data_IF_940143255407
#
_entry.id   IF_940143255407
#
_cell.length_a   1.000
_cell.length_b   1.000
_cell.length_c   1.000
_cell.angle_alpha   90.00
_cell.angle_beta   90.00
_cell.angle_gamma   90.00
#
_symmetry.space_group_name_H-M   'P 1'
#
loop_
_entity.id
_entity.type
_entity.pdbx_description
1 polymer ?
#
# COMPACT_ATOMS: atom_id res chain seq x y z
N UNK A 1 28.19 47.80 7.26
CA UNK A 1 28.00 47.23 8.35
C UNK A 1 26.98 47.70 8.67
N UNK A 2 26.57 48.79 8.76
CA UNK A 2 25.11 49.35 9.33
C UNK A 2 23.79 48.83 8.51
N UNK A 3 23.78 49.36 7.38
CA UNK A 3 22.78 48.25 6.66
C UNK A 3 22.46 46.76 7.11
N UNK A 4 23.64 46.21 7.05
CA UNK A 4 23.39 44.40 7.63
C UNK A 4 23.42 44.67 9.17
N UNK A 5 23.18 45.15 9.55
CA UNK A 5 22.58 45.66 11.25
C UNK A 5 21.48 45.56 11.28
N UNK A 6 20.70 46.30 10.21
CA UNK A 6 19.27 47.08 10.08
C UNK A 6 18.97 46.06 9.42
N UNK A 7 19.28 45.64 8.31
CA UNK A 7 18.55 44.42 7.90
C UNK A 7 18.48 42.81 8.93
N UNK A 8 20.00 42.93 9.77
CA UNK A 8 19.76 41.82 11.07
C UNK A 8 18.17 42.07 11.90
N UNK A 9 18.42 42.86 12.47
CA UNK A 9 17.52 43.46 13.50
C UNK A 9 16.08 43.15 12.75
N UNK A 10 15.63 43.98 11.65
CA UNK A 10 14.46 43.46 11.16
C UNK A 10 14.11 42.40 10.78
N UNK A 11 15.12 41.59 10.13
CA UNK A 11 15.02 40.35 10.11
C UNK A 11 14.43 39.19 11.25
N UNK A 12 15.11 39.83 12.62
CA UNK A 12 15.30 38.75 13.87
C UNK A 12 14.09 39.54 14.47
N UNK A 13 13.32 40.35 14.13
CA UNK A 13 11.72 40.69 14.73
C UNK A 13 10.97 40.05 13.90
N UNK A 14 10.74 40.00 12.65
CA UNK A 14 9.98 39.45 11.49
C UNK A 14 10.17 37.93 11.69
N UNK A 15 11.41 37.16 12.31
CA UNK A 15 11.23 35.68 12.31
C UNK A 15 10.77 35.65 13.93
N UNK A 16 10.81 36.73 15.12
CA UNK A 16 10.11 35.91 15.91
C UNK A 16 8.57 36.26 16.46
N UNK A 17 8.77 37.30 15.65
CA UNK A 17 6.63 37.47 15.02
C UNK A 17 6.16 36.42 14.43
N UNK A 18 6.41 35.73 13.25
CA UNK A 18 6.18 34.74 12.26
C UNK A 18 7.03 33.66 12.01
N UNK A 19 7.91 33.38 12.79
CA UNK A 19 8.30 31.81 12.90
C UNK A 19 7.37 30.43 12.51
N UNK A 20 6.43 30.07 13.55
CA UNK A 20 5.48 29.27 13.41
C UNK A 20 4.86 29.34 12.26
N UNK A 21 4.60 30.76 11.14
CA UNK A 21 3.93 30.96 10.17
C UNK A 21 4.76 30.31 9.04
N UNK A 22 6.30 30.57 9.51
CA UNK A 22 6.95 30.36 8.35
C UNK A 22 7.69 28.86 8.11
N UNK A 23 8.08 28.28 9.06
CA UNK A 23 8.08 26.65 9.64
C UNK A 23 6.89 26.31 8.98
N UNK A 24 5.56 26.53 9.32
CA UNK A 24 4.60 26.07 9.36
C UNK A 24 4.24 25.70 7.34
N UNK A 25 4.22 26.74 6.71
CA UNK A 25 4.46 27.38 5.25
C UNK A 25 5.52 26.21 5.03
N UNK A 26 6.23 26.12 5.48
CA UNK A 26 7.53 25.22 4.99
C UNK A 26 7.42 24.03 4.67
N UNK A 27 6.97 23.37 6.10
CA UNK A 27 6.83 22.13 6.36
C UNK A 27 5.47 21.85 5.17
N UNK A 28 4.31 22.41 5.06
CA UNK A 28 3.36 22.21 4.45
C UNK A 28 3.87 22.28 2.44
N UNK A 29 4.66 22.95 1.91
CA UNK A 29 5.38 23.00 1.06
C UNK A 29 6.79 21.80 0.68
N UNK A 30 7.12 21.42 1.48
CA UNK A 30 8.03 20.51 1.73
C UNK A 30 6.96 18.95 1.82
N UNK A 31 5.86 18.69 2.29
CA UNK A 31 4.64 18.26 2.14
C UNK A 31 4.29 17.38 0.38
N UNK A 32 4.57 18.29 -0.41
CA UNK A 32 4.24 17.98 -1.74
C UNK A 32 5.48 17.29 -2.57
N UNK A 33 6.82 17.37 -2.24
CA UNK A 33 8.18 16.70 -2.34
C UNK A 33 7.79 15.66 -2.12
N UNK A 34 7.93 15.70 -0.36
CA UNK A 34 8.04 14.16 0.12
C UNK A 34 7.25 13.26 -0.08
N UNK A 35 7.04 12.06 0.30
CA UNK A 35 6.85 10.82 0.24
C UNK A 35 5.69 10.50 1.46
N UNK A 36 4.34 10.54 1.08
CA UNK A 36 3.16 10.61 1.44
C UNK A 36 3.16 9.10 2.03
N UNK A 37 3.14 8.17 1.10
CA UNK A 37 2.89 6.18 1.52
C UNK A 37 4.14 5.95 1.51
N UNK A 38 4.81 4.85 2.29
CA UNK A 38 5.66 3.66 1.58
C UNK A 38 5.21 2.49 1.25
N UNK A 39 5.66 2.16 0.30
CA UNK A 39 5.21 1.00 0.03
C UNK A 39 6.41 -0.11 0.19
N UNK A 40 6.48 -1.23 0.56
CA UNK A 40 7.34 -1.87 1.06
C UNK A 40 8.19 -2.79 0.00
N UNK A 41 7.44 -2.47 -1.39
CA UNK A 41 8.04 -3.44 -2.91
C UNK A 41 8.10 -2.40 -3.76
N UNK A 42 7.50 -1.91 -3.73
CA UNK A 42 7.51 -0.58 -5.18
C UNK A 42 8.31 0.20 -4.95
N UNK A 43 8.13 1.03 -5.96
CA UNK A 43 8.94 2.52 -5.98
C UNK A 43 7.58 3.30 -5.64
N UNK A 44 7.62 4.09 -4.79
CA UNK A 44 7.00 4.86 -4.11
C UNK A 44 6.09 5.91 -4.99
N UNK A 45 5.03 6.09 -4.82
CA UNK A 45 4.56 7.83 -5.95
C UNK A 45 4.62 8.72 -5.11
N UNK A 46 5.31 9.74 -6.06
CA UNK A 46 5.33 10.91 -5.57
C UNK A 46 3.91 11.59 -5.16
N UNK A 47 3.49 12.08 -3.71
CA UNK A 47 2.40 12.03 -3.72
C UNK A 47 1.19 11.63 -3.58
N UNK A 48 0.48 11.64 -2.81
CA UNK A 48 -1.41 10.92 -2.47
C UNK A 48 -2.19 11.38 -3.16
N UNK A 49 -2.75 10.80 -3.94
CA UNK A 49 -3.87 11.46 -5.06
C UNK A 49 -5.32 11.19 -4.28
N UNK A 50 -5.93 12.20 -4.13
CA UNK A 50 -7.49 12.05 -4.31
C UNK A 50 -8.36 11.43 -4.44
N UNK A 51 -9.07 10.38 -4.04
CA UNK A 51 -9.69 9.29 -4.43
C UNK A 51 -10.78 9.70 -5.73
N UNK A 52 -11.45 10.99 -5.47
CA UNK A 52 -12.23 11.09 -5.91
C UNK A 52 -12.20 11.59 -7.41
N UNK A 53 -10.90 11.43 -8.09
CA UNK A 53 -10.45 11.61 -9.11
C UNK A 53 -9.51 10.87 -10.08
N UNK A 54 -9.59 9.95 -10.10
CA UNK A 54 -8.61 8.63 -10.23
C UNK A 54 -9.01 8.62 -11.52
N UNK A 55 -9.31 9.62 -12.59
CA UNK A 55 -9.87 9.40 -14.15
C UNK A 55 -8.72 10.58 -15.11
N UNK A 56 -8.00 11.50 -14.24
CA UNK A 56 -7.48 12.32 -14.88
C UNK A 56 -6.18 12.20 -14.69
N UNK A 57 -5.49 10.72 -16.01
CA UNK A 57 -4.51 11.01 -15.85
C UNK A 57 -3.80 11.58 -16.81
N UNK A 58 -3.10 12.68 -16.42
CA UNK A 58 -1.88 13.51 -17.78
C UNK A 58 -1.19 13.74 -17.70
N UNK A 59 -0.18 13.41 -16.43
CA UNK A 59 1.39 13.03 -16.31
C UNK A 59 1.32 12.49 -15.13
N UNK A 60 2.32 11.15 -15.59
CA UNK A 60 2.60 10.19 -14.69
C UNK A 60 3.57 10.35 -12.87
N UNK A 61 3.53 11.72 -12.89
CA UNK A 61 4.94 12.24 -12.05
C UNK A 61 4.44 13.34 -11.59
N UNK A 62 3.12 13.57 -11.67
CA UNK A 62 2.72 15.01 -10.58
C UNK A 62 1.28 14.54 -11.00
N UNK A 63 0.90 14.07 -9.90
CA UNK A 63 -0.86 14.64 -9.69
C UNK A 63 -0.89 16.00 -9.65
N UNK A 64 -1.81 17.07 -10.31
CA UNK A 64 -2.34 18.23 -9.95
C UNK A 64 -2.97 18.09 -8.51
N UNK A 65 -4.24 17.03 -8.62
CA UNK A 65 -4.50 16.89 -7.28
C UNK A 65 -4.01 15.82 -6.21
N UNK A 66 -2.93 16.63 -5.64
CA UNK A 66 -2.24 15.21 -4.47
C UNK A 66 -2.49 15.86 -3.42
N UNK A 67 -2.31 15.34 -2.18
CA UNK A 67 -3.05 15.88 -0.76
C UNK A 67 -2.10 17.40 -0.35
N UNK A 68 -0.32 17.09 -0.88
CA UNK A 68 0.67 18.24 -0.83
C UNK A 68 0.23 19.49 -1.78
N UNK A 69 0.06 19.21 -3.23
CA UNK A 69 -0.82 20.19 -3.91
C UNK A 69 -2.20 21.11 -3.34
N UNK A 70 -2.80 20.30 -3.20
CA UNK A 70 -4.45 20.75 -2.73
C UNK A 70 -4.01 21.76 -1.01
N UNK A 71 -2.77 20.94 -0.42
CA UNK A 71 -2.61 21.76 0.57
C UNK A 71 -1.78 23.25 0.74
N UNK A 72 -0.88 23.08 -1.01
CA UNK A 72 -0.58 24.84 -1.14
C UNK A 72 -1.82 25.28 -1.39
N UNK A 73 -2.35 24.99 -2.37
CA UNK A 73 -3.52 26.10 -2.44
C UNK A 73 -4.33 26.31 -1.34
N UNK A 74 -4.74 25.77 -0.72
CA UNK A 74 -5.41 25.98 0.57
C UNK A 74 -4.53 26.73 1.72
N UNK A 75 -3.13 26.61 1.36
CA UNK A 75 -2.31 27.72 2.08
C UNK A 75 -1.98 29.10 1.84
N UNK A 76 -2.05 28.68 -0.01
CA UNK A 76 -1.98 30.01 -0.29
C UNK A 76 -3.35 30.98 0.01
N UNK A 77 -4.07 30.50 -0.56
CA UNK A 77 -5.64 31.03 -0.82
C UNK A 77 -5.88 31.82 0.59
N UNK A 78 -5.75 30.87 1.74
CA UNK A 78 -5.57 31.22 3.33
C UNK A 78 -4.88 32.49 3.33
N UNK A 79 -3.46 32.43 2.75
CA UNK A 79 -2.48 33.94 3.03
C UNK A 79 -2.70 35.09 2.40
N UNK A 80 -3.44 34.52 1.26
CA UNK A 80 -3.90 35.83 0.73
C UNK A 80 -5.16 36.81 0.90
N UNK A 81 -6.20 35.46 1.66
CA UNK A 81 -7.00 36.39 1.99
C UNK A 81 -7.21 37.16 3.64
N UNK A 82 -5.88 36.59 4.28
CA UNK A 82 -5.57 36.69 5.20
C UNK A 82 -6.02 38.19 5.61
N UNK A 83 -5.16 39.13 4.53
CA UNK A 83 -5.20 40.40 4.31
C UNK A 83 -6.85 41.08 4.59
N UNK A 84 -7.88 39.45 4.35
CA UNK A 84 -9.48 40.61 4.35
C UNK A 84 -9.83 40.78 5.86
N UNK A 85 -9.43 39.36 6.62
CA UNK A 85 -10.03 38.79 7.68
C UNK A 85 -8.79 37.79 8.67
N UNK A 86 -8.64 37.66 9.52
CA UNK A 86 -7.71 36.74 10.09
C UNK A 86 -8.72 35.41 10.43
N UNK A 87 -9.66 35.49 10.39
CA UNK A 87 -10.35 33.77 10.02
C UNK A 87 -10.17 33.40 9.36
N UNK A 88 -10.06 33.72 8.11
CA UNK A 88 -9.46 32.94 6.68
C UNK A 88 -8.11 32.19 6.78
N UNK A 89 -6.91 32.75 7.84
CA UNK A 89 -6.02 31.41 7.66
C UNK A 89 -6.58 30.65 8.90
N UNK A 90 -7.48 30.88 10.07
CA UNK A 90 -7.97 29.99 10.82
C UNK A 90 -8.32 28.74 10.05
N UNK A 91 -9.62 29.29 9.06
CA UNK A 91 -9.96 28.26 8.19
C UNK A 91 -9.00 27.74 7.29
N UNK A 92 -8.29 27.92 6.44
CA UNK A 92 -7.01 27.58 6.08
C UNK A 92 -6.46 26.13 6.65
N UNK A 93 -6.27 26.75 7.99
CA UNK A 93 -5.67 26.04 8.99
C UNK A 93 -6.40 24.21 9.74
N UNK A 94 -8.00 24.74 9.93
CA UNK A 94 -8.93 23.78 9.91
C UNK A 94 -9.20 22.93 8.86
N UNK A 95 -8.80 23.44 7.49
CA UNK A 95 -9.01 22.59 6.52
C UNK A 95 -7.71 21.72 6.00
N UNK A 96 -6.31 22.23 6.68
CA UNK A 96 -5.56 21.45 6.21
C UNK A 96 -5.22 20.84 7.02
N UNK A 97 -5.97 20.08 8.67
CA UNK A 97 -5.73 19.85 9.51
C UNK A 97 -7.22 18.40 9.47
N UNK A 98 -8.05 19.34 8.95
CA UNK A 98 -9.05 17.98 8.03
C UNK A 98 -8.44 17.20 6.89
N UNK A 99 -7.66 18.10 6.16
CA UNK A 99 -7.01 16.85 5.21
C UNK A 99 -5.89 15.99 5.98
N UNK A 100 -5.18 16.44 7.10
CA UNK A 100 -4.34 15.64 8.01
C UNK A 100 -4.62 14.20 8.07
N UNK A 101 -5.88 14.75 9.14
CA UNK A 101 -6.25 13.42 9.61
C UNK A 101 -7.10 12.39 8.26
N UNK A 102 -7.92 13.11 7.52
CA UNK A 102 -8.34 12.03 6.55
C UNK A 102 -7.72 11.25 5.84
N UNK A 103 -6.48 11.63 5.84
CA UNK A 103 -5.80 10.49 4.60
C UNK A 103 -5.23 9.51 5.05
N UNK A 104 -5.17 8.95 6.77
CA UNK A 104 -4.98 7.66 7.24
C UNK A 104 -6.43 7.29 7.28
N UNK A 105 -7.33 7.95 7.44
CA UNK A 105 -8.70 7.52 7.96
C UNK A 105 -9.55 6.85 6.03
N UNK A 106 -8.84 7.46 5.02
CA UNK A 106 -9.16 7.25 3.76
C UNK A 106 -8.63 6.16 3.43
N UNK A 107 -7.27 5.65 3.72
CA UNK A 107 -6.37 4.65 3.40
C UNK A 107 -7.16 3.75 3.70
N UNK A 108 -7.55 3.37 5.58
CA UNK A 108 -8.21 2.61 6.04
C UNK A 108 -9.54 1.85 6.59
N UNK A 109 -10.54 3.10 5.67
CA UNK A 109 -11.97 2.89 5.54
C UNK A 109 -12.47 3.05 3.98
N UNK A 110 -11.84 3.59 3.50
CA UNK A 110 -12.67 4.08 2.32
C UNK A 110 -12.42 3.40 0.68
N UNK A 111 -10.43 3.08 1.00
CA UNK A 111 -9.72 2.87 -0.18
C UNK A 111 -9.15 0.89 0.10
N UNK A 112 -10.07 -0.14 0.10
CA UNK A 112 -9.50 -1.15 0.06
C UNK A 112 -8.41 -1.66 -0.68
N UNK A 113 -8.55 -1.34 -1.90
CA UNK A 113 -7.75 -1.82 -2.73
C UNK A 113 -6.20 -1.05 -2.34
N UNK A 114 -6.17 -0.13 -1.82
CA UNK A 114 -5.03 0.32 -1.69
C UNK A 114 -4.60 -0.46 0.04
N UNK A 115 -5.60 -0.37 0.84
CA UNK A 115 -4.35 -1.13 2.41
C UNK A 115 -4.71 -2.63 1.54
N UNK A 116 -5.15 -3.06 0.80
CA UNK A 116 -5.23 -4.47 0.37
C UNK A 116 -3.51 -4.71 -0.62
N UNK A 117 -2.98 -3.89 -1.33
CA UNK A 117 -1.98 -3.60 -1.56
C UNK A 117 -0.91 -3.32 -0.47
N UNK A 118 -0.68 -2.59 0.26
CA UNK A 118 0.19 -2.60 1.58
C UNK A 118 0.02 -3.35 2.12
N UNK A 119 -0.86 -4.37 2.33
CA UNK A 119 -0.30 -5.12 2.95
C UNK A 119 0.06 -6.56 2.31
N UNK A 120 -0.41 -6.32 1.40
CA UNK A 120 -0.15 -7.70 0.02
C UNK A 120 1.61 -7.31 -0.23
N UNK A 121 2.19 -6.52 -0.12
CA UNK A 121 3.52 -6.27 -0.41
C UNK A 121 4.46 -6.53 0.90
N UNK A 122 4.10 -6.32 2.02
CA UNK A 122 4.49 -6.49 3.31
C UNK A 122 4.20 -7.96 3.61
N UNK A 123 3.63 -8.96 2.75
CA UNK A 123 3.88 -9.76 3.22
C UNK A 123 4.44 -11.16 1.77
N UNK A 124 4.16 -10.64 0.81
CA UNK A 124 5.41 -10.54 0.00
C UNK A 124 6.43 -11.21 0.19
N UNK A 125 7.18 -9.72 0.50
CA UNK A 125 8.57 -9.86 0.65
C UNK A 125 9.68 -10.85 1.81
N UNK A 126 8.49 -11.55 2.83
CA UNK A 126 8.92 -12.80 3.54
C UNK A 126 8.92 -14.02 2.57
N UNK A 127 8.14 -14.28 1.75
CA UNK A 127 8.29 -15.09 0.77
C UNK A 127 9.06 -14.93 -0.24
N UNK A 128 9.57 -13.84 -1.01
CA UNK A 128 10.69 -14.09 -1.97
C UNK A 128 11.86 -14.14 -1.03
N UNK A 129 12.08 -13.40 0.24
CA UNK A 129 13.18 -13.58 0.45
C UNK A 129 13.68 -14.87 1.26
N UNK A 130 12.33 -16.02 2.14
CA UNK A 130 12.57 -16.88 1.86
C UNK A 130 12.86 -18.10 0.88
N UNK A 131 12.39 -17.74 -0.02
CA UNK A 131 12.82 -18.40 -2.04
C UNK A 131 14.08 -18.14 -1.62
N UNK A 132 14.55 -16.81 -1.72
CA UNK A 132 15.94 -16.38 -1.79
C UNK A 132 16.95 -17.09 -1.41
N UNK A 133 16.90 -17.20 0.20
CA UNK A 133 17.13 -17.70 1.30
C UNK A 133 17.44 -19.36 0.84
N UNK A 134 17.02 -19.81 0.50
CA UNK A 134 16.79 -21.20 -0.37
C UNK A 134 17.53 -21.68 -1.18
N UNK A 135 17.44 -20.86 -2.18
CA UNK A 135 17.55 -21.01 -3.91
C UNK A 135 18.73 -20.37 -4.47
N UNK A 136 19.07 -18.86 -3.91
CA UNK A 136 20.21 -18.00 -4.60
C UNK A 136 20.98 -18.03 -3.33
N UNK A 137 22.52 -17.97 -3.95
CA UNK A 137 23.76 -17.29 -3.47
C UNK A 137 23.33 -16.38 -2.26
N UNK A 138 23.72 -16.58 -1.14
CA UNK A 138 23.50 -15.28 -0.03
C UNK A 138 23.64 -13.64 -0.32
N UNK A 139 22.48 -13.26 -0.11
CA UNK A 139 23.07 -11.91 0.72
C UNK A 139 22.00 -11.96 1.17
N UNK A 140 23.16 -11.38 2.72
CA UNK A 140 22.32 -11.12 4.11
C UNK A 140 21.73 -10.04 4.53
N UNK A 141 21.36 -8.89 3.33
CA UNK A 141 20.77 -7.87 3.57
C UNK A 141 21.04 -7.65 5.08
N UNK A 142 20.59 -5.93 5.25
CA UNK A 142 20.29 -5.23 6.74
C UNK A 142 19.47 -6.17 7.48
N UNK A 143 19.93 -6.69 9.20
CA UNK A 143 19.22 -7.61 10.02
C UNK A 143 17.41 -6.77 9.70
N UNK A 144 16.87 -7.56 9.41
CA UNK A 144 15.74 -7.33 8.88
C UNK A 144 14.99 -7.13 10.78
N UNK A 145 14.35 -5.45 11.48
CA UNK A 145 13.15 -5.26 12.23
C UNK A 145 11.97 -5.28 11.18
N UNK A 146 11.08 -6.90 11.23
CA UNK A 146 9.71 -7.04 10.83
C UNK A 146 9.05 -7.82 11.47
N UNK A 147 7.88 -6.90 12.23
CA UNK A 147 6.63 -7.68 13.15
C UNK A 147 5.48 -6.69 12.65
N UNK A 148 5.44 -6.94 11.41
CA UNK A 148 3.75 -5.95 10.99
C UNK A 148 2.70 -6.82 10.42
N UNK A 149 2.57 -8.09 11.60
CA UNK A 149 1.08 -9.01 11.40
C UNK A 149 0.06 -7.67 11.66
N UNK A 150 -0.69 -6.74 11.02
CA UNK A 150 -1.75 -6.33 10.77
C UNK A 150 -2.88 -6.99 11.46
N UNK A 151 -3.19 -7.16 12.45
CA UNK A 151 -5.04 -7.58 12.93
C UNK A 151 -5.73 -6.33 12.01
N UNK A 152 -6.20 -6.88 10.77
CA UNK A 152 -7.30 -5.97 10.21
C UNK A 152 -8.38 -6.77 10.07
N UNK A 153 -9.05 -7.12 11.20
CA UNK A 153 -10.02 -7.96 11.61
C UNK A 153 -10.95 -6.33 12.14
N UNK A 154 -10.43 -6.12 12.99
CA UNK A 154 -10.49 -4.66 14.21
C UNK A 154 -10.40 -3.32 12.84
N UNK A 155 -11.68 -2.03 13.32
CA UNK A 155 -11.13 -0.97 13.10
C UNK A 155 -9.62 -0.25 13.21
N UNK A 156 -9.27 -0.47 14.56
CA UNK A 156 -8.37 -0.09 15.27
C UNK A 156 -7.15 -0.66 14.52
N UNK A 157 -7.16 -1.90 14.29
CA UNK A 157 -6.22 -2.52 13.44
C UNK A 157 -6.03 -1.98 12.07
N UNK A 158 -6.93 -1.89 11.35
CA UNK A 158 -6.89 -1.26 9.66
C UNK A 158 -6.41 0.11 10.03
N UNK A 159 -6.81 0.92 11.25
CA UNK A 159 -6.34 2.08 11.17
C UNK A 159 -4.46 2.19 11.85
N UNK A 160 -4.04 1.39 12.54
CA UNK A 160 -2.86 1.05 12.97
C UNK A 160 -2.02 1.03 11.83
N UNK A 161 -2.51 -0.27 10.05
CA UNK A 161 -1.96 -0.80 9.61
C UNK A 161 -1.63 0.57 8.67
N UNK A 162 -3.02 1.32 8.66
CA UNK A 162 -2.60 2.60 7.20
C UNK A 162 -1.75 3.23 8.15
N UNK A 163 -1.66 3.59 9.02
CA UNK A 163 -0.69 4.74 9.64
C UNK A 163 0.60 4.25 9.56
N UNK A 164 1.23 3.25 10.16
CA UNK A 164 2.80 2.51 9.85
C UNK A 164 2.72 2.75 8.43
N UNK A 165 2.25 3.25 7.47
CA UNK A 165 2.81 3.14 6.02
C UNK A 165 2.76 4.74 5.90
N UNK A 166 2.47 5.70 6.28
CA UNK A 166 2.62 6.91 6.13
C UNK A 166 4.04 7.30 5.96
N UNK A 167 4.53 8.52 5.39
CA UNK A 167 5.52 8.83 5.14
C UNK A 167 6.07 10.51 5.78
N UNK A 168 7.14 10.83 5.44
CA UNK A 168 7.55 12.21 6.18
C UNK A 168 6.68 12.71 5.60
N UNK A 169 5.96 13.46 4.18
CA UNK A 169 5.30 14.24 3.90
C UNK A 169 4.14 14.36 4.80
N UNK A 170 3.21 13.37 5.27
CA UNK A 170 1.79 13.24 6.06
C UNK A 170 2.47 13.91 7.30
N UNK A 171 3.31 13.63 8.03
CA UNK A 171 3.98 14.39 9.53
C UNK A 171 4.27 15.93 9.17
N UNK A 172 5.10 16.09 7.71
CA UNK A 172 5.29 17.66 7.56
C UNK A 172 3.78 18.06 7.38
N UNK A 173 2.85 17.72 6.79
CA UNK A 173 1.62 18.40 6.37
C UNK A 173 0.96 18.68 7.86
N UNK A 174 0.69 17.54 8.53
CA UNK A 174 0.45 17.33 10.08
C UNK A 174 1.21 18.89 10.96
N UNK A 175 1.97 18.14 11.11
CA UNK A 175 2.70 19.38 11.84
C UNK A 175 2.71 20.64 11.51
N UNK A 176 3.01 21.04 10.42
CA UNK A 176 2.69 22.46 9.22
C UNK A 176 1.52 22.91 9.60
N UNK A 177 0.41 21.73 9.47
CA UNK A 177 -0.82 22.68 9.36
C UNK A 177 -1.31 22.86 11.14
N UNK A 178 -0.70 22.26 12.58
CA UNK A 178 -0.84 22.76 13.85
C UNK A 178 0.01 23.94 13.55
N UNK A 179 1.17 24.10 13.40
CA UNK A 179 2.06 25.15 13.72
C UNK A 179 1.42 26.67 13.62
N UNK A 180 0.64 26.16 11.83
CA UNK A 180 -0.25 27.36 11.10
C UNK A 180 -1.88 27.62 12.18
N UNK A 181 -2.36 26.43 12.19
CA UNK A 181 -3.09 26.44 13.16
C UNK A 181 -3.14 27.69 14.89
N UNK A 182 -2.01 27.40 15.35
CA UNK A 182 -1.35 27.91 16.70
C UNK A 182 -1.46 29.23 16.64
N UNK A 183 -0.85 29.92 15.39
CA UNK A 183 -0.08 30.50 14.88
C UNK A 183 -1.33 31.13 14.67
N UNK A 184 -2.21 31.21 13.73
CA UNK A 184 -3.68 31.79 13.59
C UNK A 184 -4.67 32.27 14.92
N UNK A 185 -4.17 31.75 16.23
CA UNK A 185 -5.90 31.41 16.97
C UNK A 185 -4.99 32.50 18.09
N UNK A 186 -3.89 32.36 18.16
CA UNK A 186 -3.04 33.47 18.88
C UNK A 186 -3.23 34.69 18.41
N UNK A 187 -3.49 34.90 17.57
CA UNK A 187 -3.45 36.33 16.80
C UNK A 187 -4.69 36.95 16.89
N UNK A 188 -6.03 36.02 16.95
CA UNK A 188 -7.22 36.46 16.72
C UNK A 188 -7.65 37.29 18.11
N UNK A 189 -8.27 38.11 18.10
CA UNK A 189 -8.98 38.88 18.82
C UNK A 189 -10.23 38.12 19.57
N UNK A 190 -10.13 38.25 21.04
CA UNK A 190 -11.11 37.50 21.81
C UNK A 190 -12.51 36.79 21.45
N UNK A 191 -13.70 37.98 20.51
CA UNK A 191 -14.60 37.61 20.36
C UNK A 191 -14.65 36.69 18.76
N UNK A 192 -13.47 36.68 17.99
CA UNK A 192 -13.39 35.81 16.81
C UNK A 192 -12.82 34.80 17.38
N UNK A 193 -12.19 34.69 18.38
CA UNK A 193 -11.53 33.39 19.21
C UNK A 193 -12.76 31.90 19.56
N UNK A 194 -13.56 32.36 19.53
CA UNK A 194 -14.49 31.22 19.75
C UNK A 194 -15.20 30.98 18.46
N UNK A 195 -15.11 31.59 17.89
CA UNK A 195 -15.63 31.46 16.31
C UNK A 195 -14.67 30.10 15.31
N UNK A 196 -13.20 31.05 15.80
CA UNK A 196 -12.27 29.62 15.39
C UNK A 196 -11.83 28.57 15.81
N UNK A 197 -12.15 28.43 17.08
CA UNK A 197 -12.28 27.45 17.68
C UNK A 197 -13.61 26.31 17.35
N UNK A 198 -14.61 27.25 17.06
CA UNK A 198 -15.62 26.56 15.81
C UNK A 198 -14.83 25.26 14.64
N UNK A 199 -14.38 26.02 14.44
CA UNK A 199 -13.78 25.37 12.95
C UNK A 199 -12.74 24.78 13.31
N UNK A 200 -12.34 23.69 14.66
CA UNK A 200 -12.02 22.51 14.72
C UNK A 200 -13.01 21.61 14.96
N UNK A 201 -14.38 22.12 14.67
CA UNK A 201 -15.37 20.73 14.32
C UNK A 201 -15.00 20.11 13.03
N UNK A 202 -14.63 21.08 11.84
CA UNK A 202 -14.35 20.58 10.29
C UNK A 202 -13.56 19.37 10.50
N UNK A 203 -12.38 19.23 11.01
CA UNK A 203 -11.32 17.56 11.48
C UNK A 203 -12.36 16.48 11.67
N UNK A 204 -13.16 16.91 12.79
CA UNK A 204 -14.19 16.03 13.53
C UNK A 204 -14.94 15.34 12.65
N UNK A 205 -15.59 16.14 12.26
CA UNK A 205 -17.12 15.80 10.85
C UNK A 205 -16.62 15.04 10.42
N UNK A 206 -15.01 15.26 9.64
CA UNK A 206 -14.68 14.60 8.71
C UNK A 206 -14.29 13.08 8.75
N UNK A 207 -13.66 12.72 9.86
CA UNK A 207 -13.40 11.71 10.71
C UNK A 207 -14.33 10.95 10.94
N UNK A 208 -15.91 11.40 11.65
CA UNK A 208 -17.10 10.65 11.66
C UNK A 208 -17.40 10.25 10.17
N UNK A 209 -17.82 11.32 9.38
CA UNK A 209 -18.42 10.64 8.12
C UNK A 209 -17.31 9.69 7.78
N UNK A 210 -16.31 9.66 7.33
CA UNK A 210 -15.05 8.36 7.40
C UNK A 210 -15.26 7.49 8.09
N UNK A 211 -15.48 7.16 9.14
CA UNK A 211 -15.77 6.26 10.11
C UNK A 211 -16.90 5.33 10.18
N UNK A 212 -18.06 6.64 10.16
CA UNK A 212 -19.40 6.13 10.49
C UNK A 212 -19.87 4.76 9.01
N UNK A 213 -19.49 4.59 7.86
CA UNK A 213 -19.80 3.60 6.96
C UNK A 213 -19.13 2.37 7.94
N UNK A 214 -17.75 2.24 8.26
CA UNK A 214 -16.90 1.06 8.85
C UNK A 214 -17.94 0.87 10.17
N UNK A 215 -17.87 1.76 10.87
CA UNK A 215 -18.59 1.20 12.03
C UNK A 215 -19.63 0.47 12.51
N UNK A 216 -20.84 1.08 11.06
CA UNK A 216 -22.22 -0.10 10.85
C UNK A 216 -21.78 -1.35 10.53
N UNK A 217 -20.48 -1.50 9.65
CA UNK A 217 -20.30 -2.32 9.04
C UNK A 217 -19.75 -3.98 10.09
N UNK A 218 -18.71 -3.13 10.96
CA UNK A 218 -18.13 -3.63 12.08
C UNK A 218 -19.26 -4.26 13.12
N UNK A 219 -20.09 -3.58 13.09
CA UNK A 219 -20.91 -3.92 14.36
C UNK A 219 -22.37 -5.20 13.66
N UNK A 220 -22.38 -5.05 12.24
CA UNK A 220 -23.10 -6.22 11.02
C UNK A 220 -22.45 -7.82 11.08
N UNK A 221 -21.02 -7.25 11.36
CA UNK A 221 -20.25 -8.27 10.96
C UNK A 221 -19.79 -8.73 12.52
N UNK A 222 -20.15 -8.44 14.08
CA UNK A 222 -20.14 -8.98 14.69
C UNK A 222 -21.66 -9.08 15.47
N UNK A 223 -22.86 -9.29 15.13
CA UNK A 223 -24.28 -9.81 14.49
C UNK A 223 -23.97 -11.01 13.70
N UNK A 224 -23.19 -11.07 12.88
CA UNK A 224 -23.26 -12.04 11.50
C UNK A 224 -22.68 -13.12 12.44
N UNK A 225 -21.07 -12.98 13.08
CA UNK A 225 -20.54 -13.96 13.76
C UNK A 225 -21.24 -14.63 14.93
N UNK A 226 -22.23 -13.86 15.80
CA UNK A 226 -22.93 -14.26 17.03
C UNK A 226 -23.95 -14.91 16.44
N UNK A 227 -24.72 -14.74 15.43
CA UNK A 227 -25.72 -15.22 14.58
C UNK A 227 -24.87 -17.03 14.14
N UNK A 228 -23.79 -17.09 13.48
CA UNK A 228 -23.66 -18.11 12.95
C UNK A 228 -23.19 -19.03 14.47
N UNK A 229 -22.49 -18.81 15.59
CA UNK A 229 -22.05 -19.32 16.53
C UNK A 229 -23.53 -20.00 17.19
N UNK A 230 -24.71 -19.15 16.91
CA UNK A 230 -25.87 -19.61 17.47
C UNK A 230 -26.71 -20.61 16.49
N UNK A 231 -26.11 -21.14 14.79
CA UNK A 231 -26.78 -21.79 14.08
C UNK A 231 -27.58 -21.12 13.48
N UNK A 232 -28.15 -19.98 13.37
CA UNK A 232 -28.94 -19.18 12.65
C UNK A 232 -28.32 -18.51 11.37
N UNK A 233 -28.38 -19.39 10.35
CA UNK A 233 -27.46 -19.25 8.94
C UNK A 233 -28.18 -18.69 8.43
N UNK A 234 -29.29 -18.09 8.00
CA UNK A 234 -29.88 -17.30 7.20
C UNK A 234 -29.44 -15.77 7.55
N UNK A 235 -29.93 -15.72 8.56
CA UNK A 235 -29.42 -14.45 9.77
C UNK A 235 -28.46 -13.95 9.49
N UNK A 236 -27.08 -15.11 9.78
CA UNK A 236 -25.54 -14.63 9.46
C UNK A 236 -25.44 -14.54 8.44
N UNK A 237 -26.38 -15.04 7.20
CA UNK A 237 -25.44 -14.67 5.64
C UNK A 237 -26.26 -12.95 5.81
N UNK A 238 -27.37 -12.66 6.09
CA UNK A 238 -28.15 -11.50 5.55
C UNK A 238 -27.39 -10.62 6.33
N UNK A 239 -26.63 -10.72 7.63
CA UNK A 239 -25.76 -9.83 8.46
C UNK A 239 -25.01 -9.64 8.18
N UNK A 240 -24.10 -10.71 7.37
CA UNK A 240 -22.60 -10.49 7.01
C UNK A 240 -22.56 -9.95 4.97
N UNK A 241 -23.58 -9.86 4.03
CA UNK A 241 -24.21 -9.22 3.15
C UNK A 241 -24.81 -7.86 3.65
N UNK A 242 -25.23 -7.26 5.03
CA UNK A 242 -24.79 -6.34 5.52
C UNK A 242 -23.95 -5.79 5.98
N UNK A 243 -22.92 -5.90 6.66
CA UNK A 243 -21.71 -5.64 6.83
C UNK A 243 -21.11 -5.19 5.57
N UNK A 244 -20.31 -6.29 4.60
CA UNK A 244 -19.65 -5.98 2.82
C UNK A 244 -20.89 -4.63 2.45
N UNK A 245 -22.30 -4.02 2.45
CA UNK A 245 -22.49 -3.29 1.70
C UNK A 245 -22.04 -2.09 2.63
N UNK A 246 -21.91 -1.74 4.14
CA UNK A 246 -21.58 -0.91 4.63
C UNK A 246 -20.45 -0.51 4.93
N UNK A 247 -19.19 -1.67 4.72
CA UNK A 247 -17.88 -1.89 4.81
C UNK A 247 -16.83 -2.24 3.59
N UNK A 248 -16.82 -1.23 2.92
CA UNK A 248 -15.70 -1.39 1.39
C UNK A 248 -14.58 -2.51 1.80
N UNK A 249 -14.13 -2.40 2.82
CA UNK A 249 -13.11 -3.64 3.62
C UNK A 249 -13.09 -4.89 3.32
N UNK A 250 -14.80 -5.10 3.67
CA UNK A 250 -15.26 -6.23 4.34
C UNK A 250 -15.64 -6.94 2.78
N UNK A 251 -16.10 -5.83 2.03
CA UNK A 251 -16.90 -6.66 0.78
C UNK A 251 -15.70 -7.55 0.12
N UNK A 252 -13.94 -6.52 0.37
CA UNK A 252 -12.81 -7.40 -0.40
C UNK A 252 -12.60 -8.70 0.43
N UNK A 253 -13.21 -8.56 1.89
CA UNK A 253 -12.29 -10.01 2.44
C UNK A 253 -12.86 -11.33 1.93
N UNK A 254 -11.98 -11.81 1.77
CA UNK A 254 -12.50 -13.27 1.15
C UNK A 254 -12.92 -14.48 2.30
N UNK A 255 -12.45 -14.22 3.57
CA UNK A 255 -13.11 -14.98 4.63
C UNK A 255 -14.68 -14.32 4.63
N UNK A 256 -15.28 -13.40 4.49
CA UNK A 256 -16.73 -13.17 4.41
C UNK A 256 -17.54 -14.03 3.36
N UNK A 257 -17.23 -14.46 1.91
CA UNK A 257 -17.27 -15.31 0.90
C UNK A 257 -17.33 -16.56 1.57
N UNK A 258 -15.85 -16.88 1.83
CA UNK A 258 -16.23 -18.12 2.36
C UNK A 258 -17.38 -18.83 3.50
N UNK A 259 -17.17 -17.78 4.54
CA UNK A 259 -18.16 -18.14 5.84
C UNK A 259 -19.68 -18.13 5.04
N UNK A 260 -20.06 -17.44 4.39
CA UNK A 260 -21.18 -17.48 3.65
C UNK A 260 -21.72 -18.77 2.94
N UNK A 261 -20.45 -19.32 2.31
CA UNK A 261 -20.13 -20.08 1.30
C UNK A 261 -20.48 -21.77 2.28
N UNK A 262 -19.88 -21.32 3.54
CA UNK A 262 -19.82 -22.68 4.46
C UNK A 262 -21.34 -22.80 5.18
N UNK A 263 -21.92 -21.56 5.46
CA UNK A 263 -23.20 -21.22 5.87
C UNK A 263 -24.36 -22.17 5.03
N UNK A 264 -24.16 -21.79 3.07
CA UNK A 264 -25.16 -22.17 2.45
C UNK A 264 -25.10 -23.31 2.26
N UNK A 265 -23.87 -23.75 2.67
CA UNK A 265 -23.55 -25.89 2.08
C UNK A 265 -24.18 -26.41 3.24
N UNK A 266 -24.10 -25.86 4.67
CA UNK A 266 -24.85 -26.80 5.45
C UNK A 266 -26.07 -26.58 5.94
N UNK A 267 -26.48 -25.24 5.25
CA UNK A 267 -28.51 -25.28 4.93
C UNK A 267 -29.04 -25.96 3.74
N UNK A 268 -28.20 -26.81 3.33
CA UNK A 268 -28.70 -27.47 1.81
C UNK A 268 -29.34 -26.75 0.99
N UNK A 269 -29.11 -25.45 0.92
CA UNK A 269 -29.64 -24.92 -0.19
C UNK A 269 -29.06 -25.31 -1.32
N UNK A 270 -29.89 -25.78 -2.69
CA UNK A 270 -29.62 -26.34 -3.70
C UNK A 270 -28.69 -25.67 -4.61
N UNK A 271 -29.02 -24.15 -4.70
CA UNK A 271 -29.06 -23.22 -5.91
C UNK A 271 -27.28 -23.26 -5.28
N UNK A 272 -26.51 -23.45 -6.41
CA UNK A 272 -25.19 -23.30 -7.13
C UNK A 272 -24.80 -21.20 -6.76
N UNK A 273 -23.79 -21.38 -6.09
CA UNK A 273 -23.32 -19.87 -5.53
C UNK A 273 -22.02 -19.64 -5.84
N UNK A 274 -21.17 -18.49 -5.87
CA UNK A 274 -19.97 -18.00 -6.31
C UNK A 274 -19.34 -18.01 -4.47
N UNK A 275 -19.90 -18.00 -3.34
CA UNK A 275 -18.96 -18.11 -2.31
C UNK A 275 -19.54 -19.75 -1.84
N UNK A 276 -19.94 -20.49 -2.81
CA UNK A 276 -19.53 -22.26 -2.37
C UNK A 276 -18.43 -22.64 -2.96
N UNK A 277 -18.01 -21.83 -4.29
CA UNK A 277 -17.06 -22.05 -5.04
C UNK A 277 -15.60 -21.69 -4.42
N UNK A 278 -15.73 -20.26 -3.81
CA UNK A 278 -14.87 -20.34 -2.99
C UNK A 278 -14.54 -20.59 -1.71
N UNK A 279 -15.70 -21.29 -0.88
CA UNK A 279 -15.71 -22.43 0.58
C UNK A 279 -14.63 -23.28 0.06
N UNK A 280 -15.25 -24.08 -1.19
CA UNK A 280 -14.66 -24.74 -1.35
C UNK A 280 -13.52 -24.69 -1.85
N UNK A 281 -12.69 -23.86 -2.79
CA UNK A 281 -11.60 -23.79 -3.13
C UNK A 281 -10.83 -23.93 -1.69
N UNK A 282 -11.08 -23.06 -0.51
CA UNK A 282 -10.22 -23.35 0.61
C UNK A 282 -10.08 -24.65 1.19
N UNK A 283 -11.08 -25.05 0.90
CA UNK A 283 -11.01 -26.70 1.33
C UNK A 283 -9.80 -27.62 0.80
N UNK A 284 -9.74 -27.33 -0.52
CA UNK A 284 -9.13 -27.59 -1.72
C UNK A 284 -7.42 -26.92 -1.10
N UNK A 285 -7.37 -25.48 -1.24
CA UNK A 285 -6.11 -25.00 -0.41
C UNK A 285 -5.57 -25.61 0.89
N UNK A 286 -6.11 -25.71 1.75
CA UNK A 286 -5.81 -26.73 3.14
C UNK A 286 -5.05 -27.94 2.69
N UNK A 287 -6.11 -28.89 1.53
CA UNK A 287 -5.61 -30.50 1.65
C UNK A 287 -4.38 -30.32 0.09
N UNK A 288 -3.49 -28.71 0.14
CA UNK A 288 -2.85 -28.55 -1.29
C UNK A 288 -2.97 -29.05 -2.57
N UNK A 289 -4.45 -29.31 -2.88
CA UNK A 289 -5.28 -29.53 -4.28
C UNK A 289 -5.09 -28.30 -5.12
N UNK A 290 -3.98 -27.82 -5.15
CA UNK A 290 -3.82 -26.19 -5.84
C UNK A 290 -5.09 -26.40 -7.26
N UNK A 291 -4.62 -26.97 -7.63
CA UNK A 291 -5.19 -27.01 -9.23
C UNK A 291 -6.62 -27.18 -9.02
N UNK A 292 -7.37 -28.10 -8.53
CA UNK A 292 -8.90 -28.01 -7.66
C UNK A 292 -9.17 -26.76 -7.00
N UNK A 293 -8.64 -26.29 -6.42
CA UNK A 293 -8.57 -24.66 -5.71
C UNK A 293 -8.36 -23.76 -6.77
N UNK A 294 -7.99 -23.54 -7.32
CA UNK A 294 -7.19 -22.41 -8.14
C UNK A 294 -9.29 -22.76 -9.40
N UNK A 295 -9.47 -23.77 -9.97
CA UNK A 295 -10.97 -24.07 -10.18
C UNK A 295 -11.71 -23.77 -9.88
N UNK A 296 -12.14 -23.84 -9.16
CA UNK A 296 -13.43 -23.17 -8.36
C UNK A 296 -13.53 -21.74 -7.97
N UNK A 297 -11.75 -21.26 -7.34
CA UNK A 297 -11.90 -19.62 -7.77
C UNK A 297 -12.22 -19.27 -9.13
N UNK A 298 -11.46 -19.62 -10.06
CA UNK A 298 -12.41 -19.52 -11.62
C UNK A 298 -13.63 -19.26 -11.78
N UNK A 299 -14.37 -20.43 -11.34
CA UNK A 299 -15.91 -20.33 -11.49
C UNK A 299 -16.56 -19.09 -10.41
N UNK A 300 -15.94 -19.13 -9.12
CA UNK A 300 -16.58 -17.84 -8.44
C UNK A 300 -16.33 -16.31 -9.02
N UNK A 301 -15.33 -16.10 -9.90
CA UNK A 301 -14.84 -15.16 -10.85
C UNK A 301 -15.53 -15.38 -11.91
N UNK A 302 -15.97 -15.96 -12.71
CA UNK A 302 -16.91 -16.04 -13.40
C UNK A 302 -18.50 -15.68 -13.26
N UNK A 303 -18.82 -15.81 -12.21
CA UNK A 303 -20.03 -14.98 -11.74
C UNK A 303 -20.27 -13.82 -11.81
N UNK A 304 -19.20 -12.94 -12.04
CA UNK A 304 -18.95 -11.65 -12.19
C UNK A 304 -19.21 -11.14 -10.84
N UNK A 305 -19.87 -9.65 -11.39
CA UNK A 305 -20.08 -8.70 -9.65
C UNK A 305 -18.80 -8.32 -8.80
N UNK A 306 -19.31 -8.37 -7.81
CA UNK A 306 -18.29 -7.87 -6.59
C UNK A 306 -17.23 -9.05 -5.97
N UNK A 307 -18.11 -10.37 -6.08
CA UNK A 307 -16.94 -11.67 -6.02
C UNK A 307 -15.93 -11.83 -7.28
N UNK A 308 -16.15 -10.95 -8.46
CA UNK A 308 -15.00 -11.29 -9.25
C UNK A 308 -13.79 -11.24 -9.30
N UNK A 309 -13.63 -10.33 -8.61
CA UNK A 309 -12.36 -9.16 -7.88
C UNK A 309 -11.08 -9.90 -7.04
N UNK A 310 -12.04 -10.43 -5.93
CA UNK A 310 -11.72 -11.09 -4.85
C UNK A 310 -11.65 -12.77 -5.24
N UNK A 311 -12.22 -13.19 -5.99
CA UNK A 311 -12.04 -14.70 -6.21
C UNK A 311 -10.58 -15.08 -7.13
N UNK A 312 -10.62 -13.52 -8.09
CA UNK A 312 -9.21 -13.26 -8.91
C UNK A 312 -7.89 -13.61 -7.76
N UNK A 313 -7.89 -12.31 -7.10
CA UNK A 313 -7.28 -12.27 -5.73
C UNK A 313 -6.62 -13.52 -5.12
N UNK A 314 -7.49 -13.72 -5.01
CA UNK A 314 -7.70 -15.54 -4.53
C UNK A 314 -6.84 -16.07 -5.18
N UNK A 315 -7.77 -16.78 -6.00
CA UNK A 315 -6.90 -17.23 -7.34
C UNK A 315 -4.93 -16.87 -7.74
N UNK A 316 -5.08 -16.27 -7.54
CA UNK A 316 -3.71 -15.30 -7.68
C UNK A 316 -2.90 -15.42 -6.66
N UNK A 317 -3.25 -15.60 -5.62
CA UNK A 317 -2.11 -16.15 -4.17
C UNK A 317 -2.42 -16.90 -4.33
N UNK A 318 -3.54 -17.98 -4.43
CA UNK A 318 -3.15 -19.82 -4.85
C UNK A 318 -2.55 -19.99 -5.70
N UNK A 319 -2.12 -19.25 -7.06
CA UNK A 319 -1.19 -20.36 -7.96
C UNK A 319 0.56 -19.46 -7.43
N UNK A 320 0.50 -18.59 -6.87
CA UNK A 320 1.78 -18.50 -6.07
C UNK A 320 2.08 -19.44 -5.38
N UNK A 321 1.69 -20.13 -4.15
CA UNK A 321 1.63 -21.08 -3.49
C UNK A 321 1.80 -22.35 -4.33
N UNK A 322 0.86 -22.57 -5.33
CA UNK A 322 1.25 -23.44 -5.94
C UNK A 322 2.49 -23.59 -6.59
N UNK A 323 3.10 -22.50 -7.69
CA UNK A 323 3.97 -22.53 -8.63
C UNK A 323 5.39 -22.50 -7.18
N UNK A 324 5.15 -21.92 -6.28
CA UNK A 324 6.04 -22.38 -4.95
C UNK A 324 6.27 -24.00 -5.28
N UNK A 325 5.20 -24.63 -4.02
CA UNK A 325 4.99 -26.11 -4.32
C UNK A 325 5.90 -26.57 -5.73
N UNK A 326 5.47 -25.93 -6.95
CA UNK A 326 5.86 -26.97 -7.76
C UNK A 326 7.37 -26.95 -7.90
N UNK A 327 8.15 -25.43 -7.70
CA UNK A 327 9.27 -25.17 -8.20
C UNK A 327 10.17 -25.70 -7.13
N UNK A 328 9.81 -26.07 -5.70
CA UNK A 328 10.28 -26.74 -4.68
C UNK A 328 10.42 -28.49 -4.90
N UNK A 329 9.21 -29.18 -5.92
CA UNK A 329 9.19 -30.15 -6.90
C UNK A 329 10.37 -30.67 -7.99
N UNK A 330 10.94 -29.32 -8.35
CA UNK A 330 11.77 -29.25 -9.33
C UNK A 330 10.67 -29.51 -10.77
N UNK A 331 9.12 -29.05 -10.57
CA UNK A 331 8.63 -28.40 -11.86
C UNK A 331 8.85 -26.83 -11.68
N UNK A 332 9.84 -26.61 -12.30
CA UNK A 332 10.54 -25.15 -12.07
C UNK A 332 9.65 -24.43 -13.43
N UNK A 333 9.24 -25.25 -14.72
CA UNK A 333 8.66 -25.02 -15.58
C UNK A 333 7.00 -24.91 -15.53
N UNK A 334 6.31 -25.37 -15.04
CA UNK A 334 5.31 -25.26 -14.39
C UNK A 334 5.08 -24.16 -13.49
N UNK A 335 6.19 -24.58 -12.64
CA UNK A 335 5.95 -22.94 -11.66
C UNK A 335 5.99 -21.63 -11.71
N UNK A 336 6.73 -21.47 -13.50
CA UNK A 336 7.06 -20.11 -14.05
C UNK A 336 5.31 -20.00 -14.40
N UNK A 337 4.44 -21.26 -15.19
CA UNK A 337 3.56 -20.79 -16.17
C UNK A 337 2.84 -20.38 -14.74
N UNK A 338 2.38 -20.35 -13.32
CA UNK A 338 1.44 -20.45 -12.48
C UNK A 338 1.83 -18.86 -12.29
N UNK A 339 3.14 -18.69 -11.72
CA UNK A 339 3.74 -17.20 -11.69
C UNK A 339 3.00 -16.49 -13.08
N UNK A 340 3.27 -16.58 -13.58
CA UNK A 340 2.63 -15.97 -15.21
C UNK A 340 1.24 -15.50 -15.36
N UNK A 341 0.51 -16.80 -15.05
CA UNK A 341 -0.76 -16.23 -14.71
C UNK A 341 -1.11 -15.84 -13.66
N UNK A 342 -0.68 -15.42 -12.43
CA UNK A 342 -1.19 -15.14 -10.97
C UNK A 342 -0.85 -13.17 -11.62
N UNK A 343 0.39 -13.25 -12.30
CA UNK A 343 0.41 -11.53 -12.90
C UNK A 343 -0.71 -11.06 -13.55
N UNK A 344 -1.16 -12.26 -14.41
CA UNK A 344 -2.11 -11.72 -15.17
C UNK A 344 -3.21 -11.25 -14.68
N UNK A 345 -3.54 -12.03 -13.66
CA UNK A 345 -5.04 -12.13 -12.94
C UNK A 345 -4.90 -11.03 -11.92
N UNK A 346 -3.92 -10.52 -11.36
CA UNK A 346 -3.48 -9.71 -10.10
C UNK A 346 -2.01 -8.85 -10.41
N UNK A 347 -2.38 -7.80 -11.85
CA UNK A 347 -0.86 -7.34 -12.25
C UNK A 347 -0.37 -5.84 -11.02
N UNK A 348 -1.04 -5.65 -10.00
CA UNK A 348 -0.75 -4.96 -9.06
C UNK A 348 -0.42 -5.57 -7.77
N UNK A 349 -0.78 -5.70 -7.51
CA UNK A 349 -0.56 -6.79 -6.29
C UNK A 349 0.66 -7.85 -6.44
N UNK A 350 0.60 -8.53 -7.43
CA UNK A 350 2.02 -9.53 -7.47
C UNK A 350 3.09 -8.70 -7.93
N UNK A 351 3.32 -7.92 -7.69
CA UNK A 351 4.72 -7.22 -8.66
C UNK A 351 6.09 -7.96 -7.90
N UNK A 352 5.96 -8.48 -6.54
CA UNK A 352 7.11 -9.00 -6.41
C UNK A 352 7.68 -10.52 -6.71
N UNK A 353 6.15 -10.99 -7.54
CA UNK A 353 6.27 -12.44 -7.98
C UNK A 353 7.60 -12.49 -9.43
N UNK A 354 7.52 -11.37 -9.90
CA UNK A 354 8.24 -11.16 -10.87
C UNK A 354 9.70 -11.40 -10.61
N UNK A 355 10.20 -11.50 -9.53
CA UNK A 355 11.96 -12.02 -9.52
C UNK A 355 11.38 -13.55 -9.55
N UNK A 356 10.55 -14.24 -9.49
CA UNK A 356 10.46 -15.51 -9.27
C UNK A 356 10.47 -15.93 -10.37
N UNK A 357 9.66 -15.22 -11.30
CA UNK A 357 9.79 -15.54 -12.92
C UNK A 357 11.25 -15.40 -13.72
N UNK A 358 11.46 -14.30 -13.02
CA UNK A 358 13.03 -14.22 -14.05
C UNK A 358 14.27 -15.39 -13.14
N UNK A 359 13.94 -15.58 -12.19
CA UNK A 359 14.72 -16.75 -11.53
C UNK A 359 14.18 -18.18 -12.10
N UNK A 360 12.84 -18.30 -12.57
CA UNK A 360 12.87 -19.99 -12.80
C UNK A 360 13.15 -19.87 -14.17
N UNK A 361 12.89 -18.41 -15.08
CA UNK A 361 13.55 -18.76 -16.65
C UNK A 361 15.34 -18.94 -16.47
N UNK A 362 16.02 -18.23 -15.77
CA UNK A 362 17.67 -18.69 -15.41
C UNK A 362 17.56 -19.95 -15.18
N UNK A 363 16.71 -20.90 -14.41
CA UNK A 363 17.04 -22.39 -14.04
C UNK A 363 16.88 -23.05 -15.61
N UNK A 364 15.69 -22.37 -16.48
CA UNK A 364 15.18 -23.28 -17.24
C UNK A 364 16.04 -22.84 -18.29
N UNK A 365 17.01 -22.42 -18.40
CA UNK A 365 17.96 -21.89 -19.11
C UNK A 365 17.40 -21.08 -20.34
N UNK A 366 16.38 -20.12 -20.24
CA UNK A 366 16.39 -18.97 -20.93
C UNK A 366 16.33 -17.74 -20.35
N UNK A 367 18.34 -17.64 -20.64
CA UNK A 367 18.62 -16.48 -20.05
C UNK A 367 18.06 -15.37 -20.81
N UNK A 368 17.93 -15.15 -21.93
CA UNK A 368 17.47 -13.91 -22.64
C UNK A 368 15.29 -13.49 -21.87
N UNK A 369 14.53 -14.13 -22.07
CA UNK A 369 13.27 -14.52 -21.06
C UNK A 369 13.28 -13.88 -19.94
N UNK A 370 15.10 -14.31 -19.14
CA UNK A 370 14.78 -13.82 -17.90
C UNK A 370 15.79 -12.55 -17.66
N UNK A 371 16.31 -12.14 -18.23
CA UNK A 371 16.85 -10.87 -18.75
C UNK A 371 15.46 -9.42 -18.55
N UNK A 372 14.52 -9.81 -19.91
CA UNK A 372 13.71 -9.33 -20.14
C UNK A 372 12.84 -9.10 -18.91
N UNK A 373 12.28 -10.17 -18.39
CA UNK A 373 11.58 -10.24 -16.84
C UNK A 373 12.61 -9.67 -15.42
N UNK A 374 13.43 -9.29 -16.00
CA UNK A 374 15.13 -8.53 -14.93
C UNK A 374 14.41 -6.81 -15.06
N UNK A 375 14.29 -6.78 -16.20
CA UNK A 375 14.40 -4.91 -16.38
C UNK A 375 13.04 -4.52 -15.48
N UNK A 376 11.74 -5.46 -15.74
CA UNK A 376 10.99 -4.90 -15.00
C UNK A 376 10.89 -5.05 -13.41
N UNK A 377 11.61 -5.83 -12.81
CA UNK A 377 11.85 -6.14 -11.89
C UNK A 377 12.72 -4.73 -11.34
N UNK A 378 13.41 -4.59 -12.19
CA UNK A 378 14.63 -3.02 -11.67
C UNK A 378 13.75 -1.77 -12.03
N UNK A 379 12.63 -1.80 -12.70
CA UNK A 379 11.83 -0.49 -12.89
C UNK A 379 11.10 -0.57 -11.92
N UNK A 380 10.02 -1.51 -11.44
CA UNK A 380 9.10 -1.77 -10.49
C UNK A 380 9.96 -1.40 -8.93
N UNK A 381 10.40 -2.13 -8.48
CA UNK A 381 11.17 -2.49 -7.67
C UNK A 381 11.90 -1.18 -6.61
N UNK A 382 11.24 -0.74 -5.37
CA UNK A 382 12.52 0.24 -4.62
C UNK A 382 12.80 -0.80 -3.28
N UNK A 383 12.97 -1.86 -3.40
CA UNK A 383 13.27 -2.94 -2.87
C UNK A 383 15.09 -3.03 -2.68
N UNK A 384 15.65 -2.54 -1.83
CA UNK A 384 17.08 -2.47 -2.42
C UNK A 384 18.02 -4.22 -2.66
N UNK A 385 17.67 -4.98 -1.41
CA UNK A 385 18.10 -6.55 -1.49
C UNK A 385 17.51 -7.09 -2.85
N UNK A 386 16.50 -6.89 -2.83
CA UNK A 386 15.97 -7.30 -4.49
C UNK A 386 16.22 -7.23 -5.48
N UNK A 387 16.66 -5.30 -5.45
CA UNK A 387 17.36 -4.98 -6.81
C UNK A 387 18.68 -5.23 -6.63
N UNK A 388 19.47 -5.26 -5.95
CA UNK A 388 21.01 -5.96 -5.79
C UNK A 388 20.83 -7.73 -6.31
N UNK A 389 20.01 -8.35 -6.08
CA UNK A 389 19.52 -9.83 -6.09
C UNK A 389 19.37 -9.86 -7.60
N UNK A 390 18.64 -8.58 -8.20
CA UNK A 390 18.11 -9.06 -9.85
C UNK A 390 19.27 -8.43 -10.39
N UNK A 391 20.06 -7.74 -10.06
CA UNK A 391 21.10 -7.18 -10.90
C UNK A 391 22.18 -8.11 -11.04
N UNK A 392 22.65 -8.99 -9.69
CA UNK A 392 23.44 -10.36 -9.64
C UNK A 392 22.50 -11.53 -10.91
N UNK A 393 21.27 -11.79 -10.74
CA UNK A 393 20.50 -12.61 -11.37
C UNK A 393 21.02 -12.38 -12.97
N UNK A 394 21.02 -11.07 -13.59
CA UNK A 394 20.95 -10.36 -14.82
C UNK A 394 22.91 -10.68 -15.24
N UNK A 395 23.62 -10.20 -14.05
CA UNK A 395 25.03 -10.87 -14.61
C UNK A 395 24.77 -12.24 -14.62
N UNK A 396 24.59 -13.12 -13.77
CA UNK A 396 24.56 -14.87 -14.17
C UNK A 396 24.51 -15.16 -15.58
N UNK A 397 23.00 -14.16 -15.90
CA UNK A 397 22.61 -14.57 -17.03
C UNK A 397 23.21 -13.70 -18.75
N UNK A 398 24.13 -12.72 -18.57
CA UNK A 398 24.62 -12.30 -19.40
C UNK A 398 26.30 -13.13 -19.59
N UNK A 399 26.80 -13.36 -18.37
CA UNK A 399 27.95 -14.48 -18.44
C UNK A 399 27.30 -15.74 -19.12
N UNK A 400 25.93 -16.35 -18.37
CA UNK A 400 25.43 -17.47 -19.68
C UNK A 400 25.55 -17.12 -21.49
N UNK A 401 25.25 -15.99 -21.54
CA UNK A 401 25.28 -15.69 -23.38
C UNK A 401 26.59 -15.29 -23.86
N UNK A 402 27.49 -15.54 -22.86
CA UNK A 402 28.78 -15.33 -23.51
C UNK A 402 29.15 -13.22 -23.35
N UNK A 403 28.42 -12.54 -22.71
CA UNK A 403 28.27 -11.07 -22.35
C UNK A 403 28.82 -10.70 -21.23
N UNK A 404 30.44 -10.81 -21.06
CA UNK A 404 31.49 -10.83 -20.30
C UNK A 404 31.67 -9.12 -19.29
N UNK A 405 31.26 -8.11 -20.16
CA UNK A 405 31.54 -6.56 -19.91
C UNK A 405 29.96 -6.29 -19.16
N UNK A 406 29.05 -6.74 -19.70
CA UNK A 406 27.37 -6.38 -19.28
C UNK A 406 27.27 -7.20 -17.73
N UNK A 407 27.88 -8.52 -17.44
CA UNK A 407 28.01 -9.26 -16.47
C UNK A 407 28.47 -8.89 -15.57
N UNK A 408 29.97 -7.95 -15.57
CA UNK A 408 30.91 -7.55 -14.64
C UNK A 408 30.04 -5.88 -14.33
N UNK A 409 29.59 -5.02 -14.99
CA UNK A 409 28.78 -4.25 -15.08
C UNK A 409 27.47 -4.41 -13.82
N UNK A 410 26.81 -5.47 -14.07
CA UNK A 410 25.78 -5.89 -13.26
C UNK A 410 26.01 -6.45 -11.74
N UNK A 411 27.38 -6.96 -12.04
CA UNK A 411 27.41 -7.55 -10.68
C UNK A 411 27.65 -5.94 -9.96
N UNK A 412 28.94 -5.46 -10.55
CA UNK A 412 29.19 -4.13 -9.54
C UNK A 412 27.78 -3.22 -9.26
N UNK A 413 26.98 -3.13 -10.36
CA UNK A 413 25.87 -2.55 -9.70
C UNK A 413 25.17 -3.35 -8.69
N UNK A 414 24.86 -4.15 -8.35
CA UNK A 414 24.44 -5.38 -7.33
C UNK A 414 24.93 -4.67 -6.03
N UNK A 415 26.64 -4.87 -6.31
CA UNK A 415 27.26 -4.12 -4.98
C UNK A 415 26.66 -2.81 -4.46
N UNK A 416 26.36 -1.69 -5.79
CA UNK A 416 26.29 -0.51 -5.42
C UNK A 416 25.07 -0.03 -4.31
N UNK A 417 23.76 -1.25 -5.14
CA UNK A 417 22.60 -1.44 -4.28
C UNK A 417 22.69 -2.28 -3.01
N UNK A 418 23.49 -3.10 -2.58
CA UNK A 418 23.44 -3.56 -1.14
C UNK A 418 25.33 -3.97 -1.21
N UNK A 419 26.28 -2.99 -0.24
CA UNK A 419 27.56 -3.13 -0.97
C UNK A 419 27.67 -4.08 0.74
N UNK A 420 27.31 -3.62 1.91
CA UNK A 420 27.95 -4.76 2.61
C UNK A 420 27.43 -6.61 3.10
N UNK A 421 26.98 -6.98 2.28
CA UNK A 421 26.10 -8.36 2.76
C UNK A 421 25.90 -9.10 1.50
N UNK A 422 26.01 -8.53 -0.30
CA UNK A 422 25.77 -9.23 -0.78
C UNK A 422 27.02 -9.86 -1.61
N UNK A 423 26.88 -11.44 -1.33
CA UNK A 423 27.88 -12.23 -1.26
C UNK A 423 27.87 -12.74 -2.81
N UNK A 424 27.06 -12.80 -3.14
CA UNK A 424 26.64 -13.38 -4.86
C UNK A 424 27.41 -12.17 -5.77
N UNK A 425 27.07 -10.98 -5.65
CA UNK A 425 27.95 -10.14 -6.62
C UNK A 425 29.40 -10.00 -5.96
N UNK A 426 29.40 -10.08 -5.10
CA UNK A 426 31.03 -10.21 -4.74
C UNK A 426 31.75 -11.23 -5.24
N UNK A 427 31.36 -12.45 -5.40
CA UNK A 427 31.86 -13.60 -5.60
C UNK A 427 32.35 -14.27 -7.26
N UNK A 428 31.51 -13.49 -7.76
CA UNK A 428 31.32 -13.31 -9.51
C UNK A 428 32.33 -12.21 -9.57
N UNK A 429 32.41 -11.45 -8.79
CA UNK A 429 33.47 -10.26 -9.21
C UNK A 429 34.36 -10.72 -9.11
N UNK A 430 35.09 -11.59 -7.79
CA UNK A 430 36.72 -12.14 -7.63
C UNK A 430 36.64 -13.02 -8.26
N UNK A 431 35.91 -14.17 -8.98
CA UNK A 431 35.99 -15.75 -9.77
C UNK A 431 35.99 -16.61 -9.13
N UNK A 432 35.27 -16.54 -8.32
CA UNK A 432 34.92 -17.77 -7.24
C UNK A 432 33.41 -18.46 -7.76
#
# INVERSE_FOLDING_TARGET
MKRLAVLAETSAKIWAAYWLLIVGSVLVFASAALKWVYLPFSRHPFGFQLPLLRNLELIPHFSLLSYGVVGIAVLTTGLVLRRRSATYLALAAAILIALWVAAPCQIAFQQPALLGRLIAETQELPMIRGFAKTYLTPNYGPAEDYPKRFDIDTLWGRFLAADSFLGLGWYCLGIGSLLIGIYSIARLPAEERMRALALSRIPASVVIILLTPSLIGQHYFTSACTAQAQGAGERAITCYRRAMWFDRWRAHDINIYEAIGDLERLSGLSKDSPEKHISKAREFKEGREYESAVFELARAADWGGAVAPVARAESASTRVDFGIALYRGGGIGTAVTQWQQALVEEPVHQQGITFLIARGNYDLGRYQASLDVVKRVLRASGDLPILANAYSLAGDCYTKLGRDVEARNSYTRSLKEDMLVNFWGMSRLTGN
#
